data_IF_681836988765
#
_entry.id   IF_681836988765
#
_cell.length_a   1.000
_cell.length_b   1.000
_cell.length_c   1.000
_cell.angle_alpha   90.00
_cell.angle_beta   90.00
_cell.angle_gamma   90.00
#
_symmetry.space_group_name_H-M   'P 1'
#
loop_
_entity.id
_entity.type
_entity.pdbx_description
1 polymer ?
#
# COMPACT_ATOMS: atom_id res chain seq x y z
N UNK A 1 -35.32 -35.63 33.07
CA UNK A 1 -35.26 -34.27 32.21
C UNK A 1 -34.53 -34.65 31.46
N UNK A 2 -34.64 -34.05 30.04
CA UNK A 2 -34.59 -34.27 28.46
C UNK A 2 -32.74 -34.72 28.09
N UNK A 3 -32.52 -35.60 27.32
CA UNK A 3 -31.76 -35.79 26.79
C UNK A 3 -30.90 -34.88 25.63
N UNK A 4 -31.93 -34.04 25.44
CA UNK A 4 -31.64 -33.01 24.51
C UNK A 4 -30.87 -31.99 25.45
N UNK A 5 -30.55 -31.74 26.49
CA UNK A 5 -30.23 -30.29 26.92
C UNK A 5 -29.08 -30.83 27.18
N UNK A 6 -28.74 -32.21 27.23
CA UNK A 6 -26.89 -32.99 27.32
C UNK A 6 -26.53 -32.20 26.18
N UNK A 7 -27.18 -33.20 25.13
CA UNK A 7 -26.90 -32.17 23.60
C UNK A 7 -26.65 -31.17 23.22
N UNK A 8 -27.42 -30.35 23.42
CA UNK A 8 -27.70 -29.04 22.72
C UNK A 8 -26.15 -27.95 23.85
N UNK A 9 -25.88 -27.93 25.22
CA UNK A 9 -25.29 -27.89 25.75
C UNK A 9 -24.16 -28.27 25.36
N UNK A 10 -23.57 -29.47 24.94
CA UNK A 10 -22.19 -30.24 24.23
C UNK A 10 -22.17 -29.22 22.87
N UNK A 11 -23.29 -29.02 21.85
CA UNK A 11 -23.15 -28.14 20.69
C UNK A 11 -22.87 -26.48 21.06
N UNK A 12 -23.43 -26.02 22.17
CA UNK A 12 -23.21 -24.85 22.49
C UNK A 12 -21.41 -24.53 22.88
N UNK A 13 -21.07 -25.40 23.76
CA UNK A 13 -19.70 -25.28 24.44
C UNK A 13 -19.11 -25.58 23.10
N UNK A 14 -19.06 -26.51 22.20
CA UNK A 14 -18.36 -26.75 20.91
C UNK A 14 -18.44 -25.33 20.19
N UNK A 15 -19.03 -25.03 20.13
CA UNK A 15 -19.33 -23.47 18.95
C UNK A 15 -18.48 -22.95 20.00
N UNK A 16 -18.92 -22.34 20.92
CA UNK A 16 -18.03 -21.33 21.61
C UNK A 16 -16.71 -21.35 21.95
N UNK A 17 -16.08 -22.83 22.25
CA UNK A 17 -14.93 -22.53 22.23
C UNK A 17 -14.07 -22.90 20.58
N UNK A 18 -14.85 -23.25 19.82
CA UNK A 18 -14.07 -23.13 18.49
C UNK A 18 -14.80 -21.81 17.89
N UNK A 19 -15.46 -20.45 18.15
CA UNK A 19 -14.75 -19.28 17.80
C UNK A 19 -14.33 -18.47 19.22
N UNK A 20 -14.12 -18.86 20.15
CA UNK A 20 -13.06 -18.43 20.58
C UNK A 20 -11.62 -18.62 20.39
N UNK A 21 -11.58 -20.43 19.94
CA UNK A 21 -10.38 -20.31 19.04
C UNK A 21 -10.13 -19.35 18.21
N UNK A 22 -10.63 -19.09 17.02
CA UNK A 22 -10.59 -18.71 15.64
C UNK A 22 -10.82 -17.03 16.42
N UNK A 23 -11.18 -16.66 17.12
CA UNK A 23 -10.82 -15.00 17.21
C UNK A 23 -9.86 -14.88 18.09
N UNK A 24 -9.22 -15.31 19.26
CA UNK A 24 -8.08 -15.30 20.22
C UNK A 24 -7.05 -15.81 19.60
N UNK A 25 -7.01 -16.85 19.61
CA UNK A 25 -5.61 -17.83 19.54
C UNK A 25 -5.07 -17.92 18.11
N UNK A 26 -6.07 -17.59 17.05
CA UNK A 26 -5.54 -17.24 15.97
C UNK A 26 -6.62 -16.55 14.81
N UNK A 27 -6.26 -15.26 15.38
CA UNK A 27 -7.11 -13.80 15.00
C UNK A 27 -7.11 -14.34 13.33
N UNK A 28 -7.92 -13.88 12.14
CA UNK A 28 -8.14 -13.76 11.02
C UNK A 28 -6.70 -12.77 10.56
N UNK A 29 -5.49 -12.71 10.48
CA UNK A 29 -4.70 -11.81 9.94
C UNK A 29 -4.45 -11.83 8.19
N UNK A 30 -4.75 -10.31 8.07
CA UNK A 30 -5.14 -10.13 6.35
C UNK A 30 -4.04 -10.39 6.02
N UNK A 31 -3.69 -11.84 5.41
CA UNK A 31 -2.32 -12.03 4.96
C UNK A 31 -2.75 -11.62 3.12
N UNK A 32 -2.69 -10.34 2.66
CA UNK A 32 -2.76 -10.41 1.34
C UNK A 32 -3.59 -8.89 1.07
N UNK A 33 -3.13 -7.66 1.94
CA UNK A 33 -3.72 -6.24 1.51
C UNK A 33 -3.00 -5.66 -0.03
N UNK A 34 -3.68 -5.20 -0.65
CA UNK A 34 -3.23 -4.68 -2.00
C UNK A 34 -1.98 -3.33 -1.24
N UNK A 35 -1.16 -3.02 -2.17
CA UNK A 35 -0.37 -2.39 -1.81
C UNK A 35 -1.11 -0.68 -1.46
N UNK A 36 -2.22 -0.46 -2.41
CA UNK A 36 -3.24 0.73 -1.60
C UNK A 36 -3.50 0.41 -0.37
N UNK A 37 -3.06 -0.45 1.08
CA UNK A 37 -3.85 -0.80 2.28
C UNK A 37 -2.59 -0.62 2.94
N UNK A 38 -0.87 -0.44 2.18
CA UNK A 38 0.19 0.14 2.57
C UNK A 38 0.00 1.56 3.73
N UNK A 39 0.56 1.29 5.01
CA UNK A 39 0.67 2.28 5.67
C UNK A 39 1.39 3.73 4.84
N UNK A 40 0.87 5.31 5.03
CA UNK A 40 1.33 6.36 4.29
C UNK A 40 2.77 6.33 4.43
N UNK A 41 3.79 6.17 5.74
CA UNK A 41 4.86 5.65 6.06
C UNK A 41 5.45 4.64 4.86
N UNK A 42 5.40 3.68 4.70
CA UNK A 42 5.85 2.56 3.79
C UNK A 42 5.41 2.98 2.11
N UNK A 43 4.32 3.90 2.22
CA UNK A 43 3.83 4.43 0.73
C UNK A 43 4.81 5.08 0.45
N UNK A 44 5.52 5.86 1.21
CA UNK A 44 6.31 7.40 0.75
C UNK A 44 7.66 6.65 0.84
N UNK A 45 8.48 5.76 1.38
CA UNK A 45 9.15 4.77 1.30
C UNK A 45 9.37 4.25 -0.21
N UNK A 46 8.37 3.95 -0.85
CA UNK A 46 8.39 3.15 -2.05
C UNK A 46 8.10 4.38 -2.93
N UNK A 47 7.62 5.46 -2.94
CA UNK A 47 7.25 6.66 -3.81
C UNK A 47 9.09 7.02 -3.98
N UNK A 48 10.00 7.33 -2.99
CA UNK A 48 11.24 7.30 -2.79
C UNK A 48 12.12 6.51 -3.35
N UNK A 49 11.79 5.34 -3.69
CA UNK A 49 12.73 4.20 -4.03
C UNK A 49 12.40 4.50 -5.73
N UNK A 50 11.15 4.57 -6.11
CA UNK A 50 10.46 4.49 -7.36
C UNK A 50 11.07 6.27 -8.15
N UNK A 51 11.33 7.13 -7.00
CA UNK A 51 12.08 8.93 -7.18
C UNK A 51 13.58 8.03 -7.51
N UNK A 52 14.44 7.50 -6.71
CA UNK A 52 16.02 7.32 -7.11
C UNK A 52 15.96 6.70 -8.37
N UNK A 53 15.04 5.35 -8.66
CA UNK A 53 15.16 5.06 -9.98
C UNK A 53 15.30 5.72 -11.19
N UNK A 54 14.01 6.68 -10.95
CA UNK A 54 14.05 7.42 -12.02
C UNK A 54 15.18 8.29 -12.21
N UNK A 55 15.58 9.05 -11.50
CA UNK A 55 16.78 9.99 -11.42
C UNK A 55 18.31 8.71 -12.26
N UNK A 56 17.78 7.67 -11.83
CA UNK A 56 19.16 6.68 -12.76
C UNK A 56 18.77 6.26 -14.02
N UNK A 57 17.62 5.87 -14.13
CA UNK A 57 16.62 5.77 -15.80
C UNK A 57 16.21 6.48 -16.46
N UNK A 58 15.82 7.33 -15.76
CA UNK A 58 15.25 9.20 -16.79
C UNK A 58 14.32 8.36 -17.60
N UNK A 59 13.46 6.95 -17.23
CA UNK A 59 12.30 6.87 -17.63
C UNK A 59 10.96 6.68 -17.14
N UNK A 60 10.13 8.04 -17.48
CA UNK A 60 9.03 9.10 -16.51
C UNK A 60 7.89 7.87 -16.76
N UNK A 61 7.46 6.75 -18.04
CA UNK A 61 6.36 5.99 -17.89
C UNK A 61 6.89 4.70 -17.27
N UNK A 62 8.14 4.11 -16.85
CA UNK A 62 8.71 3.60 -16.06
C UNK A 62 7.80 3.72 -14.98
N UNK A 63 8.29 4.64 -14.07
CA UNK A 63 8.30 5.29 -13.06
C UNK A 63 6.67 5.55 -12.56
N UNK A 64 5.86 5.95 -13.37
CA UNK A 64 4.36 6.37 -13.56
C UNK A 64 3.49 4.22 -13.31
N UNK A 65 3.94 3.81 -14.25
CA UNK A 65 3.45 2.49 -13.99
C UNK A 65 4.32 1.89 -12.74
N UNK A 66 5.10 1.84 -12.20
CA UNK A 66 5.59 1.82 -10.58
C UNK A 66 4.60 2.05 -9.92
N UNK A 67 4.13 4.25 -9.68
CA UNK A 67 3.46 4.40 -9.01
C UNK A 67 1.88 3.89 -9.01
N UNK A 68 1.57 3.84 -9.99
CA UNK A 68 0.04 2.92 -10.48
C UNK A 68 0.01 1.70 -9.65
N UNK A 69 0.59 1.04 -9.03
CA UNK A 69 1.11 -0.44 -8.12
C UNK A 69 0.55 0.32 -6.95
N UNK A 70 0.31 1.48 -6.49
CA UNK A 70 -0.06 2.15 -4.87
C UNK A 70 -1.78 2.14 -5.09
N UNK A 71 -2.20 2.33 -6.46
CA UNK A 71 -3.43 2.29 -6.33
C UNK A 71 -4.02 2.89 -7.59
N UNK A 72 -5.31 3.45 -7.55
CA UNK A 72 -6.10 4.22 -8.67
C UNK A 72 -5.81 6.14 -8.44
N UNK A 73 -5.09 6.59 -7.71
CA UNK A 73 -4.81 7.78 -7.76
C UNK A 73 -4.06 8.01 -8.73
N UNK A 74 -4.00 9.56 -8.95
CA UNK A 74 -3.26 9.89 -10.07
C UNK A 74 -1.38 9.58 -9.56
N UNK A 75 -0.72 9.80 -10.40
CA UNK A 75 1.10 9.27 -10.08
C UNK A 75 1.25 10.75 -9.17
N UNK A 76 0.45 11.79 -10.15
CA UNK A 76 1.21 13.21 -9.25
C UNK A 76 0.89 13.26 -7.67
N UNK A 77 -0.81 12.78 -7.38
CA UNK A 77 -1.26 12.66 -6.34
C UNK A 77 -0.29 12.14 -5.39
N UNK A 78 -0.21 10.52 -5.75
CA UNK A 78 0.99 9.93 -5.03
C UNK A 78 2.03 10.84 -4.58
N UNK A 79 2.67 11.49 -5.30
CA UNK A 79 3.61 11.61 -5.13
C UNK A 79 3.67 13.19 -4.15
N UNK A 80 2.78 13.53 -4.54
CA UNK A 80 2.46 14.96 -3.87
C UNK A 80 2.29 14.70 -2.44
N UNK A 81 1.57 13.74 -1.75
CA UNK A 81 1.32 12.82 -0.72
C UNK A 81 2.13 12.18 0.47
N UNK A 82 3.33 11.68 -0.51
CA UNK A 82 4.66 11.00 -0.07
C UNK A 82 5.51 12.43 0.35
N UNK A 83 5.61 13.51 -0.33
CA UNK A 83 6.40 15.01 -0.33
C UNK A 83 5.73 15.11 0.75
N UNK A 84 4.36 15.65 1.52
CA UNK A 84 3.53 16.23 2.05
C UNK A 84 4.20 15.18 3.74
N UNK A 85 3.80 13.52 3.33
CA UNK A 85 4.23 13.07 4.55
C UNK A 85 6.03 13.59 5.00
N UNK A 86 6.79 13.47 4.17
CA UNK A 86 8.46 13.70 3.92
C UNK A 86 8.31 14.46 4.62
N UNK A 87 8.13 15.91 4.35
CA UNK A 87 7.93 16.73 5.08
C UNK A 87 8.06 17.27 6.74
N UNK A 88 6.90 16.57 7.04
CA UNK A 88 6.34 15.98 8.47
C UNK A 88 7.36 14.89 9.40
N UNK A 89 8.28 14.23 9.00
CA UNK A 89 9.09 13.12 9.53
C UNK A 89 10.39 13.42 9.28
N UNK A 90 10.82 14.66 8.84
CA UNK A 90 12.55 14.85 8.94
C UNK A 90 13.07 13.92 7.77
N UNK A 91 12.65 13.84 6.94
CA UNK A 91 13.48 13.20 5.77
C UNK A 91 14.53 13.74 5.27
N UNK A 92 15.91 13.00 4.84
CA UNK A 92 16.64 13.63 4.31
C UNK A 92 16.12 14.43 3.31
N UNK A 93 17.12 15.71 3.38
CA UNK A 93 16.81 16.88 1.96
C UNK A 93 17.57 16.69 0.57
N UNK A 94 17.94 15.27 0.34
CA UNK A 94 18.51 15.09 -0.53
C UNK A 94 17.29 14.01 -1.27
N UNK A 95 16.32 13.26 -0.04
CA UNK A 95 15.31 12.81 -0.90
C UNK A 95 13.73 13.38 -1.00
N UNK A 96 14.40 14.32 -0.16
CA UNK A 96 12.95 15.06 -0.65
C UNK A 96 13.50 16.35 -1.57
N UNK A 97 14.64 16.51 -2.45
CA UNK A 97 14.72 16.82 -3.89
C UNK A 97 14.37 15.56 -4.99
N UNK A 98 14.80 14.53 -4.29
CA UNK A 98 14.08 13.23 -5.34
C UNK A 98 12.84 13.53 -5.66
N UNK A 99 12.13 13.04 -4.50
CA UNK A 99 10.67 13.17 -4.79
C UNK A 99 9.80 14.81 -5.87
N UNK A 100 10.46 15.39 -5.22
CA UNK A 100 10.47 17.03 -5.96
C UNK A 100 10.97 16.91 -7.43
N UNK A 101 11.82 16.12 -7.56
CA UNK A 101 12.34 16.57 -9.16
C UNK A 101 11.20 15.35 -9.87
N UNK A 102 11.07 14.17 -9.03
CA UNK A 102 10.01 13.49 -9.64
C UNK A 102 8.49 14.15 -9.76
N UNK A 103 7.92 14.59 -8.69
CA UNK A 103 6.74 15.46 -9.13
C UNK A 103 6.61 16.39 -10.10
N UNK A 104 7.71 17.33 -10.79
CA UNK A 104 7.73 18.32 -11.47
C UNK A 104 8.27 17.25 -12.90
N UNK A 105 8.52 16.11 -12.87
CA UNK A 105 8.65 15.84 -14.35
C UNK A 105 7.08 15.70 -14.77
N UNK A 106 6.52 14.22 -13.56
CA UNK A 106 5.43 14.35 -13.98
C UNK A 106 4.01 15.05 -14.36
N UNK A 107 4.39 16.56 -14.21
CA UNK A 107 3.42 17.45 -14.53
C UNK A 107 3.68 17.50 -16.18
N UNK A 108 4.63 17.35 -16.36
CA UNK A 108 5.07 16.89 -17.80
C UNK A 108 4.73 16.01 -18.68
N UNK A 109 4.45 14.99 -17.73
CA UNK A 109 4.25 13.83 -18.31
C UNK A 109 3.23 13.65 -19.64
N UNK A 110 3.11 13.53 -20.46
CA UNK A 110 2.13 12.68 -21.43
C UNK A 110 1.52 11.95 -21.73
N UNK A 111 1.38 10.58 -21.71
CA UNK A 111 0.90 9.06 -21.38
C UNK A 111 0.60 8.53 -22.86
N UNK A 112 -0.14 9.73 -24.09
CA UNK A 112 -0.17 9.86 -25.60
C UNK A 112 1.08 9.87 -26.40
N UNK A 113 2.36 10.48 -26.03
CA UNK A 113 3.81 10.68 -26.68
C UNK A 113 4.14 9.56 -26.31
N UNK A 114 4.08 8.42 -25.08
CA UNK A 114 4.62 7.07 -24.91
C UNK A 114 4.28 5.99 -25.93
N UNK A 115 5.31 6.05 -26.91
CA UNK A 115 5.04 4.77 -28.03
C UNK A 115 5.16 3.56 -27.08
N UNK A 116 4.05 2.09 -26.89
CA UNK A 116 4.08 1.27 -26.43
C UNK A 116 5.32 0.48 -26.93
N UNK A 117 5.98 0.35 -25.91
CA UNK A 117 7.20 -0.87 -26.04
C UNK A 117 6.93 -1.98 -25.97
N UNK A 118 6.77 -2.94 -27.41
CA UNK A 118 6.13 -4.27 -27.44
C UNK A 118 6.53 -5.11 -26.31
#
# INVERSE_FOLDING_TARGET
MSRWTKFLVAVILGAAAGLFYGWVVNPVEYVDIAPESLRVDYKTDYVLMVAESYQVDQNLGLAVRRLALLGSSAPTEIVANALGYALQHEYASQDLSLLQSLGEALLTWNPNLEIPTP
#
